data_IF_783801429827
#
_entry.id   IF_783801429827
#
_cell.length_a   1.000
_cell.length_b   1.000
_cell.length_c   1.000
_cell.angle_alpha   90.00
_cell.angle_beta   90.00
_cell.angle_gamma   90.00
#
_symmetry.space_group_name_H-M   'P 1'
#
loop_
_entity.id
_entity.type
_entity.pdbx_description
1 polymer ?
#
# COMPACT_ATOMS: atom_id res chain seq x y z
N UNK A 1 -2.91 14.45 -19.19
CA UNK A 1 -2.52 12.92 -18.51
C UNK A 1 -3.91 12.76 -17.33
N UNK A 2 -4.35 11.87 -17.22
CA UNK A 2 -5.79 12.27 -16.13
C UNK A 2 -5.03 11.09 -14.71
N UNK A 3 -4.66 11.95 -13.95
CA UNK A 3 -4.39 11.57 -12.41
C UNK A 3 -5.89 10.84 -11.73
N UNK A 4 -5.81 9.89 -11.02
CA UNK A 4 -6.33 9.29 -10.36
C UNK A 4 -5.88 9.06 -8.78
N UNK A 5 -6.41 9.46 -8.10
CA UNK A 5 -5.93 9.64 -5.96
C UNK A 5 -6.48 8.17 -5.78
N UNK A 6 -6.14 7.51 -5.02
CA UNK A 6 -6.47 6.56 -4.04
C UNK A 6 -5.74 6.62 -2.74
N UNK A 7 -7.22 6.86 -1.72
CA UNK A 7 -7.14 7.64 -0.66
C UNK A 7 -8.24 6.66 -0.02
N UNK A 8 -8.41 6.26 1.08
CA UNK A 8 -9.23 5.97 2.11
C UNK A 8 -9.59 6.67 3.41
N UNK A 9 -10.89 6.60 3.93
CA UNK A 9 -11.18 7.32 4.80
C UNK A 9 -10.39 7.44 6.15
N UNK A 10 -9.45 6.23 6.41
CA UNK A 10 -8.37 6.50 7.59
C UNK A 10 -7.47 7.11 7.05
N UNK A 11 -7.20 6.95 5.77
CA UNK A 11 -5.98 8.09 5.25
C UNK A 11 -5.80 9.83 6.24
N UNK A 12 -4.90 9.84 6.06
CA UNK A 12 -3.93 11.46 6.29
C UNK A 12 -4.72 12.43 5.18
N UNK A 13 -5.80 13.30 5.91
CA UNK A 13 -6.14 13.94 4.67
C UNK A 13 -5.42 14.90 3.60
N UNK A 14 -4.00 15.01 4.10
CA UNK A 14 -2.98 15.23 3.08
C UNK A 14 -1.80 14.07 2.36
N UNK A 15 -2.03 13.00 2.21
CA UNK A 15 -1.73 11.64 1.99
C UNK A 15 -2.18 11.59 1.24
N UNK A 16 -2.35 10.91 0.28
CA UNK A 16 -2.61 9.99 -1.12
C UNK A 16 -2.12 8.82 -0.86
N UNK A 17 -2.90 7.67 -0.16
CA UNK A 17 -2.29 6.31 -0.31
C UNK A 17 -1.40 6.10 -2.08
N UNK A 18 -2.05 6.26 -2.85
CA UNK A 18 -1.70 6.00 -4.53
C UNK A 18 -1.78 7.01 -5.05
N UNK A 19 -0.65 7.36 -6.73
CA UNK A 19 -1.35 7.94 -7.60
C UNK A 19 -1.39 7.06 -9.27
N UNK A 20 -2.29 7.21 -9.47
CA UNK A 20 -2.31 6.36 -10.92
C UNK A 20 -2.50 7.69 -12.11
N UNK A 21 -1.01 7.46 -12.81
CA UNK A 21 -0.89 8.34 -13.91
C UNK A 21 -0.11 7.36 -15.07
N UNK A 22 -1.00 7.48 -15.65
CA UNK A 22 -1.42 6.66 -17.05
C UNK A 22 -1.04 5.53 -16.44
N UNK A 23 -0.16 4.52 -17.66
CA UNK A 23 0.05 2.93 -17.04
C UNK A 23 0.64 2.76 -15.72
N UNK A 24 1.34 4.20 -14.71
CA UNK A 24 2.29 3.77 -13.64
C UNK A 24 1.40 3.97 -12.52
N UNK A 25 1.43 3.21 -11.14
CA UNK A 25 1.05 3.46 -9.71
C UNK A 25 2.02 3.79 -9.06
N UNK A 26 2.45 4.84 -8.84
CA UNK A 26 3.17 5.46 -7.41
C UNK A 26 2.29 5.36 -6.10
N UNK A 27 2.92 4.18 -5.14
CA UNK A 27 2.37 4.38 -3.61
C UNK A 27 3.28 4.84 -2.78
N UNK A 28 2.61 5.64 -1.93
CA UNK A 28 3.19 5.94 -0.62
C UNK A 28 3.94 4.82 0.28
N UNK A 29 4.86 5.06 0.70
CA UNK A 29 5.11 4.12 2.48
C UNK A 29 4.29 3.52 3.27
N UNK A 30 3.38 3.03 2.88
CA UNK A 30 2.62 2.59 4.25
C UNK A 30 2.83 1.39 5.67
N UNK A 31 2.78 1.91 6.53
CA UNK A 31 2.76 1.11 7.64
C UNK A 31 1.82 0.06 7.79
N UNK A 32 2.43 -1.40 8.40
CA UNK A 32 1.56 -2.65 8.31
C UNK A 32 0.24 -1.81 9.25
N UNK A 33 -0.85 -1.87 8.46
CA UNK A 33 -2.13 -1.23 8.93
C UNK A 33 -3.17 -2.46 8.27
N UNK A 34 -4.02 -2.86 9.21
CA UNK A 34 -5.44 -3.49 8.13
C UNK A 34 -6.30 -2.43 7.79
N UNK A 35 -6.49 -2.85 6.48
CA UNK A 35 -6.89 -1.54 5.23
C UNK A 35 -8.50 -1.73 5.69
N UNK A 36 -9.17 -2.90 5.80
CA UNK A 36 -10.75 -3.02 6.81
C UNK A 36 -10.69 -1.92 7.60
N UNK A 37 -9.89 -2.25 8.63
CA UNK A 37 -10.30 -1.18 10.33
C UNK A 37 -9.06 -0.05 10.53
N UNK A 38 -8.58 0.22 9.09
CA UNK A 38 -7.54 1.05 9.64
C UNK A 38 -6.92 1.10 11.09
N UNK A 39 -6.33 0.32 11.66
CA UNK A 39 -5.68 -0.53 12.69
C UNK A 39 -4.02 -1.06 12.55
N UNK A 40 -3.02 -0.87 13.10
CA UNK A 40 -1.80 -1.20 13.13
C UNK A 40 -1.70 -2.36 13.47
N UNK A 41 -1.43 -3.45 12.58
CA UNK A 41 -1.26 -4.76 12.41
C UNK A 41 0.03 -4.97 13.71
N UNK A 42 0.19 -5.64 14.35
CA UNK A 42 0.83 -5.89 15.67
C UNK A 42 1.42 -7.28 15.07
N UNK A 43 2.88 -7.64 16.34
CA UNK A 43 3.61 -8.43 15.93
C UNK A 43 4.88 -8.49 15.52
N UNK A 44 6.06 -9.55 14.37
CA UNK A 44 6.84 -9.38 14.87
C UNK A 44 7.04 -8.50 13.23
N UNK A 45 8.00 -8.77 12.70
CA UNK A 45 8.59 -7.97 11.01
C UNK A 45 7.57 -9.00 10.22
N UNK A 46 7.36 -10.53 10.70
CA UNK A 46 7.05 -11.16 9.25
C UNK A 46 5.53 -10.78 9.44
N UNK A 47 4.82 -10.78 10.51
CA UNK A 47 3.50 -10.10 10.71
C UNK A 47 3.21 -8.77 10.20
N UNK A 48 4.35 -8.11 10.32
CA UNK A 48 4.15 -6.62 9.37
C UNK A 48 4.39 -6.58 8.12
N UNK A 49 5.22 -6.74 7.68
CA UNK A 49 5.94 -7.21 6.34
C UNK A 49 4.68 -7.83 5.45
N UNK A 50 3.79 -8.66 6.05
CA UNK A 50 3.08 -9.48 4.89
C UNK A 50 2.28 -8.29 4.64
N UNK A 51 1.57 -7.71 5.38
CA UNK A 51 0.06 -6.83 5.29
C UNK A 51 0.45 -5.36 4.61
N UNK A 52 2.42 -4.72 4.79
CA UNK A 52 2.98 -3.42 5.02
C UNK A 52 3.39 -3.40 3.29
N UNK A 53 2.54 -4.40 2.58
CA UNK A 53 3.01 -4.46 1.17
C UNK A 53 2.49 -3.60 0.36
N UNK A 54 2.98 -2.70 -0.59
CA UNK A 54 1.94 -2.43 -2.03
C UNK A 54 0.94 -2.61 -2.70
N UNK A 55 1.01 -3.95 -2.01
CA UNK A 55 0.14 -5.30 -2.97
C UNK A 55 -1.48 -4.57 -2.42
N UNK A 56 -1.68 -3.81 -1.35
CA UNK A 56 -3.50 -3.36 -0.65
C UNK A 56 -3.41 -2.24 -1.59
N UNK A 57 -2.81 -1.20 -1.75
CA UNK A 57 -2.46 -0.06 -2.60
C UNK A 57 -3.26 -0.17 -4.12
N UNK A 58 -2.54 -1.33 -4.72
CA UNK A 58 -2.54 -2.06 -5.82
C UNK A 58 -3.84 -2.44 -5.98
N UNK A 59 -4.32 -3.34 -5.08
CA UNK A 59 -6.04 -4.07 -4.59
C UNK A 59 -6.82 -3.00 -5.02
N UNK A 60 -6.54 -1.78 -4.76
CA UNK A 60 -7.79 -0.75 -4.26
C UNK A 60 -7.74 0.37 -5.59
N UNK A 61 -6.31 0.11 -6.21
CA UNK A 61 -6.09 0.78 -7.55
C UNK A 61 -6.52 0.01 -9.11
N UNK A 62 -6.22 -1.51 -8.76
CA UNK A 62 -6.47 -2.09 -10.14
C UNK A 62 -6.80 -3.99 -8.61
N UNK A 63 -8.35 -4.21 -8.65
CA UNK A 63 -8.70 -5.13 -8.24
C UNK A 63 -8.02 -6.35 -9.14
N UNK A 64 -7.93 -7.51 -8.10
CA UNK A 64 -7.09 -8.50 -8.68
C UNK A 64 -5.81 -8.59 -9.59
N UNK A 65 -4.76 -7.27 -9.26
CA UNK A 65 -3.48 -7.16 -9.51
C UNK A 65 -2.39 -8.28 -9.35
N UNK A 66 -1.95 -8.80 -10.06
CA UNK A 66 -1.13 -10.15 -9.54
C UNK A 66 0.20 -9.37 -9.20
N UNK A 67 0.86 -8.83 -8.07
CA UNK A 67 2.00 -8.22 -7.63
C UNK A 67 2.95 -8.86 -7.57
N UNK A 68 4.25 -8.57 -7.93
CA UNK A 68 5.05 -9.29 -7.46
C UNK A 68 6.58 -8.21 -7.15
N UNK A 69 6.91 -8.66 -5.91
CA UNK A 69 7.29 -7.29 -4.59
C UNK A 69 8.53 -8.37 -4.75
N UNK A 70 9.58 -7.58 -4.85
CA UNK A 70 10.89 -7.59 -4.33
C UNK A 70 11.43 -7.26 -3.20
N UNK A 71 11.91 -7.95 -2.00
CA UNK A 71 12.19 -7.78 -0.64
C UNK A 71 13.23 -7.96 -0.48
N UNK A 72 14.78 -7.00 -0.63
CA UNK A 72 15.82 -7.30 0.19
C UNK A 72 15.48 -6.59 1.34
N UNK A 73 15.63 -7.59 2.10
CA UNK A 73 16.13 -7.97 3.58
C UNK A 73 17.83 -7.75 4.11
N UNK A 74 18.07 -6.46 4.31
CA UNK A 74 19.40 -6.22 4.89
C UNK A 74 19.51 -6.61 6.50
N UNK A 75 19.80 -7.90 6.27
CA UNK A 75 20.33 -8.72 7.37
C UNK A 75 21.84 -8.15 7.81
N UNK A 76 21.90 -7.57 9.06
CA UNK A 76 22.59 -6.91 9.73
C UNK A 76 24.13 -7.63 9.54
#
# INVERSE_FOLDING_TARGET
>A
MKKKIISTEWAKPWLSLGIKAGPFLFTSGIMPRNYSTGEIVGGDIKAQTRPARSSCICDLAIPEAKIEMEVVALIP
#
